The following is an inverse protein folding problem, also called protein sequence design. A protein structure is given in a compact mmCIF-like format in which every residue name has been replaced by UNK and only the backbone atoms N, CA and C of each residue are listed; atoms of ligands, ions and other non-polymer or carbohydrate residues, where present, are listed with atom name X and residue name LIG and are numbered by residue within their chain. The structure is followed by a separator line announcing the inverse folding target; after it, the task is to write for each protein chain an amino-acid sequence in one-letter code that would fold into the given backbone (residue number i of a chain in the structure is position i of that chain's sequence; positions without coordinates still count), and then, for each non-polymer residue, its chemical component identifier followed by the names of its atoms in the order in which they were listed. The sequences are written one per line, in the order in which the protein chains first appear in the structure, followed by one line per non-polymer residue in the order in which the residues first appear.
data_IF_273815133453
#
_entry.id   IF_273815133453
#
_cell.length_a   1.000
_cell.length_b   1.000
_cell.length_c   1.000
_cell.angle_alpha   90.00
_cell.angle_beta   90.00
_cell.angle_gamma   90.00
#
_symmetry.space_group_name_H-M   'P 1'
#
loop_
_entity.id
_entity.type
_entity.pdbx_description
1 polymer ?
#
# COMPACT_ATOMS: atom_id res chain seq x y z
N UNK A 1 15.54 3.43 58.03
CA UNK A 1 14.83 4.25 56.96
C UNK A 1 15.62 4.16 55.63
N UNK A 2 15.10 3.27 54.79
CA UNK A 2 15.62 3.09 53.43
C UNK A 2 16.41 2.24 52.91
N UNK A 3 16.94 0.74 52.69
CA UNK A 3 17.14 -0.08 51.54
C UNK A 3 16.39 -0.69 50.94
N UNK A 4 16.02 0.25 49.60
CA UNK A 4 15.31 -0.66 48.38
C UNK A 4 16.44 -1.26 47.70
N UNK A 5 16.00 -2.72 47.77
CA UNK A 5 16.13 -3.66 47.01
C UNK A 5 17.18 -3.61 45.68
N UNK A 6 18.06 -3.70 46.17
CA UNK A 6 18.82 -5.05 45.08
C UNK A 6 18.66 -5.86 44.66
N UNK A 7 17.36 -6.13 43.85
CA UNK A 7 16.88 -6.92 43.17
C UNK A 7 17.61 -7.56 41.97
N UNK A 8 18.54 -8.29 42.81
CA UNK A 8 19.69 -9.03 41.50
C UNK A 8 18.80 -9.73 40.78
N UNK A 9 18.60 -9.02 39.37
CA UNK A 9 17.90 -9.77 38.09
C UNK A 9 19.09 -10.49 37.40
N UNK A 10 19.06 -11.83 37.32
CA UNK A 10 20.22 -12.41 36.66
C UNK A 10 20.03 -12.31 35.00
N UNK A 11 20.77 -11.74 34.10
CA UNK A 11 20.47 -11.72 32.57
C UNK A 11 21.13 -13.21 31.59
N UNK A 12 20.37 -14.13 31.25
CA UNK A 12 20.81 -14.67 30.71
C UNK A 12 20.90 -14.74 28.95
N UNK A 13 22.15 -14.81 28.27
CA UNK A 13 21.76 -14.53 26.77
C UNK A 13 21.73 -15.26 26.05
N UNK A 14 20.60 -15.50 24.93
CA UNK A 14 20.36 -16.60 23.98
C UNK A 14 21.06 -16.16 22.83
N UNK A 15 21.61 -17.00 22.31
CA UNK A 15 22.51 -17.29 21.09
C UNK A 15 21.80 -18.39 20.24
N UNK A 16 21.90 -17.73 18.91
CA UNK A 16 22.24 -19.08 17.79
C UNK A 16 23.22 -18.69 16.81
N UNK A 17 24.30 -19.97 16.96
CA UNK A 17 25.25 -19.54 16.45
C UNK A 17 26.07 -18.18 17.11
N UNK A 18 26.50 -17.46 16.17
CA UNK A 18 27.11 -15.61 16.48
C UNK A 18 25.78 -14.65 16.91
N UNK A 19 24.61 -14.88 16.87
CA UNK A 19 23.66 -13.72 16.24
C UNK A 19 23.16 -14.02 18.21
N UNK A 20 22.59 -13.45 18.51
CA UNK A 20 21.88 -13.03 19.66
C UNK A 20 20.45 -12.87 19.84
N UNK A 21 19.56 -13.45 19.95
CA UNK A 21 18.37 -13.83 19.40
C UNK A 21 17.00 -13.03 20.69
N UNK A 22 17.90 -13.28 21.98
CA UNK A 22 17.29 -12.49 23.17
C UNK A 22 17.90 -12.60 24.69
N UNK A 23 17.40 -12.36 25.54
CA UNK A 23 17.95 -13.09 27.01
C UNK A 23 16.43 -13.54 27.68
N UNK A 24 17.12 -14.59 28.74
CA UNK A 24 16.27 -14.83 30.04
C UNK A 24 16.45 -13.48 30.51
N UNK A 25 15.72 -12.74 31.80
CA UNK A 25 15.80 -11.98 32.14
C UNK A 25 14.89 -12.71 33.94
N UNK A 26 15.86 -13.52 34.56
CA UNK A 26 15.91 -14.58 36.45
C UNK A 26 14.89 -13.81 37.05
N UNK A 27 13.91 -13.21 37.50
CA UNK A 27 13.35 -12.67 38.94
C UNK A 27 13.41 -13.37 39.86
N UNK A 28 13.05 -13.67 40.62
CA UNK A 28 12.64 -14.50 42.06
C UNK A 28 11.62 -15.41 41.79
N UNK A 29 10.77 -14.13 41.62
CA UNK A 29 9.10 -14.95 41.02
C UNK A 29 9.15 -15.07 39.64
N UNK A 30 9.76 -14.66 38.75
CA UNK A 30 9.67 -14.56 37.31
C UNK A 30 10.73 -14.76 36.72
N UNK A 31 10.81 -15.73 35.64
CA UNK A 31 11.62 -16.02 34.62
C UNK A 31 10.86 -15.21 33.32
N UNK A 32 11.59 -14.39 32.82
CA UNK A 32 10.60 -13.62 31.41
C UNK A 32 11.33 -13.44 30.14
N UNK A 33 11.33 -13.97 28.95
CA UNK A 33 11.98 -14.08 27.52
C UNK A 33 12.02 -12.48 27.09
N UNK A 34 13.09 -11.84 26.92
CA UNK A 34 13.16 -10.58 26.11
C UNK A 34 13.82 -10.92 24.68
N UNK A 35 13.04 -10.36 23.52
CA UNK A 35 14.16 -10.73 22.33
C UNK A 35 15.20 -9.50 22.19
N UNK A 36 15.79 -10.02 21.57
CA UNK A 36 16.84 -8.80 20.84
C UNK A 36 16.11 -8.28 19.66
N UNK A 37 15.94 -6.98 19.94
CA UNK A 37 15.73 -5.76 18.87
C UNK A 37 16.86 -5.21 18.65
N UNK A 38 17.41 -5.14 17.32
CA UNK A 38 18.29 -4.27 16.76
C UNK A 38 17.46 -3.48 16.56
N UNK A 39 16.96 -1.89 17.01
CA UNK A 39 16.56 -0.72 17.40
C UNK A 39 17.14 -0.28 15.97
N UNK A 40 18.56 -0.18 15.99
CA UNK A 40 19.11 0.82 14.44
C UNK A 40 18.57 -0.10 13.20
N UNK A 41 18.62 -1.60 12.72
CA UNK A 41 18.03 -1.99 11.79
C UNK A 41 16.58 -1.95 11.62
N UNK A 42 15.79 -1.78 12.62
CA UNK A 42 14.77 -1.26 12.66
C UNK A 42 13.91 0.08 11.92
N UNK A 43 15.03 1.10 12.58
CA UNK A 43 14.67 2.40 12.15
C UNK A 43 15.59 2.35 10.81
N UNK A 44 16.47 2.20 10.32
CA UNK A 44 17.13 2.04 9.51
C UNK A 44 15.88 1.43 8.03
N UNK A 45 15.55 0.18 8.70
CA UNK A 45 14.80 -0.37 7.83
C UNK A 45 13.03 0.25 7.39
N UNK A 46 12.64 0.98 8.28
CA UNK A 46 11.71 1.79 8.51
C UNK A 46 11.43 2.95 7.77
N UNK A 47 12.78 3.65 7.94
CA UNK A 47 13.20 4.79 6.82
C UNK A 47 13.25 4.59 5.31
N UNK A 48 13.64 2.98 4.87
CA UNK A 48 13.96 2.65 3.75
C UNK A 48 12.33 2.44 2.74
N UNK A 49 11.81 1.69 4.04
CA UNK A 49 10.77 1.17 3.60
C UNK A 49 9.83 2.93 3.08
N UNK A 50 9.66 3.42 4.20
CA UNK A 50 8.95 4.81 3.53
C UNK A 50 9.59 5.39 2.73
N UNK A 51 10.73 5.61 2.53
CA UNK A 51 11.35 6.25 1.08
C UNK A 51 10.60 5.60 -0.28
N UNK A 52 10.74 4.42 -0.08
CA UNK A 52 10.67 3.52 -1.32
C UNK A 52 8.96 3.59 -1.45
N UNK A 53 7.76 3.53 -0.25
CA UNK A 53 6.62 4.03 -0.64
C UNK A 53 6.44 5.44 -0.91
N UNK A 54 7.04 6.52 -0.46
CA UNK A 54 7.06 7.56 -0.82
C UNK A 54 7.32 7.97 -2.59
N UNK A 55 7.96 7.26 -3.02
CA UNK A 55 8.25 7.53 -3.99
C UNK A 55 7.28 6.73 -5.32
N UNK A 56 7.00 5.27 -4.93
CA UNK A 56 6.04 4.68 -5.26
C UNK A 56 4.53 5.75 -5.51
N UNK A 57 4.33 6.51 -4.80
CA UNK A 57 2.99 6.97 -4.34
C UNK A 57 2.78 7.80 -5.42
N UNK A 58 4.51 8.83 -5.44
CA UNK A 58 4.70 9.88 -6.24
C UNK A 58 4.70 9.42 -7.75
N UNK A 59 5.40 8.34 -7.98
CA UNK A 59 5.14 8.30 -9.27
C UNK A 59 4.10 8.05 -9.66
N UNK A 60 2.90 7.18 -9.36
CA UNK A 60 1.42 6.41 -9.24
C UNK A 60 0.81 7.89 -9.68
N UNK A 61 0.66 8.70 -8.85
CA UNK A 61 0.24 9.97 -9.24
C UNK A 61 0.66 11.06 -10.18
N UNK A 62 1.92 10.94 -10.42
CA UNK A 62 2.24 11.49 -11.68
C UNK A 62 2.07 10.88 -13.34
N UNK A 63 1.95 9.77 -12.71
CA UNK A 63 1.86 8.60 -14.19
C UNK A 63 0.23 8.34 -14.10
N UNK A 64 -0.51 9.08 -13.21
CA UNK A 64 -1.84 8.85 -13.12
C UNK A 64 -2.85 10.01 -14.40
N UNK A 65 -3.22 9.12 -15.31
CA UNK A 65 -3.97 9.77 -16.54
C UNK A 65 -4.92 10.05 -16.10
N UNK A 66 -5.55 11.98 -16.06
CA UNK A 66 -7.13 12.32 -16.00
C UNK A 66 -7.79 11.37 -16.43
N UNK A 67 -9.02 11.31 -15.57
CA UNK A 67 -10.20 10.30 -16.33
C UNK A 67 -10.63 11.33 -17.50
N UNK A 68 -10.89 10.15 -18.69
CA UNK A 68 -11.10 10.67 -20.15
C UNK A 68 -12.82 11.32 -19.93
N UNK A 69 -13.22 11.14 -18.92
CA UNK A 69 -14.81 11.59 -18.35
C UNK A 69 -15.16 11.95 -17.33
N UNK A 70 -15.41 13.09 -16.69
CA UNK A 70 -15.90 13.62 -15.65
C UNK A 70 -17.22 13.20 -15.12
N UNK A 71 -17.54 14.43 -14.46
CA UNK A 71 -18.97 13.67 -13.69
C UNK A 71 -19.88 13.12 -14.63
N UNK A 72 -20.55 11.84 -14.40
CA UNK A 72 -21.83 11.31 -15.10
C UNK A 72 -22.90 11.91 -14.06
N UNK A 73 -23.87 12.53 -14.20
CA UNK A 73 -25.28 12.81 -13.91
C UNK A 73 -26.29 12.43 -14.57
N UNK A 74 -26.96 11.27 -13.81
CA UNK A 74 -28.65 11.26 -14.24
C UNK A 74 -29.45 12.71 -13.87
N UNK A 75 -30.33 12.84 -15.16
CA UNK A 75 -31.35 14.04 -15.07
C UNK A 75 -32.52 13.32 -14.64
N UNK A 76 -33.40 13.94 -13.96
CA UNK A 76 -35.12 13.76 -14.28
C UNK A 76 -35.38 13.14 -15.51
N UNK A 77 -35.86 12.27 -15.38
CA UNK A 77 -36.37 11.33 -16.68
C UNK A 77 -34.51 10.07 -17.47
N UNK A 78 -34.14 9.72 -16.83
CA UNK A 78 -32.80 8.86 -17.40
C UNK A 78 -32.31 9.22 -18.14
N UNK A 79 -31.90 10.65 -18.27
CA UNK A 79 -30.87 11.07 -19.57
C UNK A 79 -29.90 11.22 -18.56
N UNK A 80 -28.74 10.88 -19.05
CA UNK A 80 -27.39 10.60 -19.04
C UNK A 80 -26.77 12.07 -19.47
N UNK A 81 -26.14 13.38 -18.77
CA UNK A 81 -25.22 13.95 -18.84
C UNK A 81 -23.63 13.76 -18.62
N UNK A 82 -22.62 13.94 -19.72
CA UNK A 82 -21.40 14.52 -19.30
C UNK A 82 -20.49 15.07 -19.27
N UNK A 83 -20.07 16.03 -17.91
CA UNK A 83 -19.02 17.27 -18.33
C UNK A 83 -17.82 17.00 -18.32
N UNK A 84 -17.18 17.90 -19.06
CA UNK A 84 -15.76 17.86 -19.61
C UNK A 84 -15.20 16.58 -19.99
N UNK A 85 -15.92 15.97 -20.87
CA UNK A 85 -15.35 14.81 -21.71
C UNK A 85 -14.69 15.94 -22.81
N UNK A 86 -13.56 15.98 -23.06
CA UNK A 86 -12.63 15.90 -23.97
C UNK A 86 -13.64 14.38 -24.74
N UNK A 87 -13.51 14.94 -26.05
CA UNK A 87 -14.16 13.48 -26.87
C UNK A 87 -13.14 12.38 -26.49
N UNK A 88 -13.56 11.36 -26.35
CA UNK A 88 -12.13 10.37 -26.20
C UNK A 88 -11.90 9.90 -27.96
N UNK A 89 -10.80 10.08 -28.40
CA UNK A 89 -10.10 10.60 -29.95
C UNK A 89 -10.88 8.69 -29.97
N UNK A 90 -11.62 8.88 -30.66
CA UNK A 90 -12.34 7.98 -32.06
C UNK A 90 -11.19 6.75 -31.72
N UNK A 91 -11.07 5.99 -31.01
CA UNK A 91 -9.67 4.85 -31.50
C UNK A 91 -10.42 4.00 -32.61
N UNK A 92 -9.68 4.58 -33.85
CA UNK A 92 -9.62 3.06 -35.05
C UNK A 92 -9.38 2.23 -34.38
N UNK A 93 -10.34 1.53 -33.69
CA UNK A 93 -9.64 -0.32 -33.25
C UNK A 93 -9.81 -0.64 -34.56
N UNK A 94 -8.39 -0.79 -34.79
CA UNK A 94 -7.97 -2.01 -35.96
C UNK A 94 -8.79 -3.42 -35.63
N UNK A 95 -9.11 -3.41 -34.88
CA UNK A 95 -9.45 -4.67 -34.35
C UNK A 95 -10.69 -4.28 -33.47
N UNK A 96 -12.13 -5.11 -33.68
CA UNK A 96 -13.36 -5.42 -32.95
C UNK A 96 -13.00 -5.86 -31.58
N UNK A 97 -13.23 -5.07 -30.31
CA UNK A 97 -13.11 -6.00 -28.97
C UNK A 97 -14.50 -7.54 -29.20
N UNK A 98 -13.89 -8.19 -28.55
CA UNK A 98 -15.10 -9.43 -28.79
C UNK A 98 -16.69 -9.26 -28.43
N UNK A 99 -16.83 -8.61 -27.10
CA UNK A 99 -17.89 -8.26 -26.38
C UNK A 99 -18.50 -7.56 -27.75
N UNK A 100 -18.85 -6.80 -28.69
CA UNK A 100 -19.13 -6.26 -29.34
C UNK A 100 -19.91 -6.99 -30.52
N UNK A 101 -18.81 -8.29 -31.02
CA UNK A 101 -19.09 -9.19 -31.55
C UNK A 101 -20.65 -10.14 -31.10
N UNK A 102 -20.65 -10.24 -29.40
CA UNK A 102 -21.79 -10.84 -28.40
C UNK A 102 -22.55 -10.13 -28.69
N UNK A 103 -22.52 -8.75 -28.31
CA UNK A 103 -23.73 -7.90 -28.42
C UNK A 103 -24.31 -7.46 -30.08
N UNK A 104 -23.79 -7.88 -31.01
CA UNK A 104 -24.24 -7.18 -32.22
C UNK A 104 -24.12 -6.21 -32.55
N UNK A 105 -22.90 -5.06 -31.87
CA UNK A 105 -22.79 -3.83 -32.43
C UNK A 105 -22.45 -3.24 -33.18
N UNK A 106 -23.34 -2.53 -33.54
CA UNK A 106 -23.33 -1.83 -34.90
C UNK A 106 -22.26 -0.31 -34.65
N UNK A 107 -21.32 -0.14 -35.78
CA UNK A 107 -20.68 1.40 -35.30
C UNK A 107 -21.74 2.04 -35.89
N UNK A 108 -21.64 3.44 -34.91
CA UNK A 108 -22.39 4.43 -35.26
C UNK A 108 -21.01 5.52 -36.41
N UNK A 109 -21.85 5.30 -37.38
CA UNK A 109 -20.41 6.28 -38.29
C UNK A 109 -21.49 7.79 -38.40
N UNK A 110 -20.50 8.69 -37.93
CA UNK A 110 -20.86 9.73 -38.23
C UNK A 110 -20.81 10.24 -40.03
N UNK A 111 -22.00 10.50 -40.43
CA UNK A 111 -22.18 10.73 -42.07
C UNK A 111 -21.34 12.52 -41.61
N UNK A 112 -20.51 12.90 -42.92
CA UNK A 112 -20.45 14.11 -43.08
C UNK A 112 -21.39 14.76 -43.45
#
# INVERSE_FOLDING_TARGET
MVTALDSRHEVIPVRSGEREIGAYVVRPERTTFVPAVDVTALVLGSMAFATVAAVAVAVGIARRRPPAIGAVTMGPGGWLSLKRSAAPPLRAAERRPWWAHALRARRLTTEP
#
